data_IF_453214187966
#
_entry.id   IF_453214187966
#
_cell.length_a   1.000
_cell.length_b   1.000
_cell.length_c   1.000
_cell.angle_alpha   90.00
_cell.angle_beta   90.00
_cell.angle_gamma   90.00
#
_symmetry.space_group_name_H-M   'P 1'
#
loop_
_entity.id
_entity.type
_entity.pdbx_description
1 polymer ?
#
# COMPACT_ATOMS: atom_id res chain seq x y z
N UNK A 1 29.51 8.44 -73.61
CA UNK A 1 28.07 8.04 -73.37
C UNK A 1 28.12 8.91 -71.69
N UNK A 2 27.52 10.12 -71.76
CA UNK A 2 27.54 11.33 -70.96
C UNK A 2 27.26 11.12 -69.45
N UNK A 3 28.14 11.65 -68.52
CA UNK A 3 27.93 11.85 -67.04
C UNK A 3 26.70 12.63 -66.96
N UNK A 4 26.41 13.56 -67.77
CA UNK A 4 25.41 14.36 -67.60
C UNK A 4 23.94 14.00 -67.76
N UNK A 5 23.56 12.79 -68.30
CA UNK A 5 22.25 12.23 -68.55
C UNK A 5 22.16 11.63 -67.42
N UNK A 6 22.65 11.27 -66.10
CA UNK A 6 22.31 10.47 -64.67
C UNK A 6 22.04 11.50 -63.92
N UNK A 7 23.09 12.22 -64.24
CA UNK A 7 22.70 13.68 -62.93
C UNK A 7 20.91 14.28 -63.25
N UNK A 8 20.71 14.46 -64.81
CA UNK A 8 19.48 14.86 -64.56
C UNK A 8 18.20 14.42 -64.43
N UNK A 9 18.13 12.85 -65.09
CA UNK A 9 17.35 11.93 -64.19
C UNK A 9 17.16 11.70 -62.89
N UNK A 10 18.25 11.85 -62.11
CA UNK A 10 17.85 11.95 -60.80
C UNK A 10 17.12 13.19 -60.06
N UNK A 11 17.51 14.44 -60.65
CA UNK A 11 17.31 15.83 -60.22
C UNK A 11 15.80 15.56 -60.89
N UNK A 12 15.05 15.25 -62.32
CA UNK A 12 14.15 14.82 -62.50
C UNK A 12 12.86 13.86 -61.51
N UNK A 13 13.35 13.08 -60.99
CA UNK A 13 13.11 12.04 -59.97
C UNK A 13 12.85 12.98 -58.55
N UNK A 14 13.96 13.54 -58.12
CA UNK A 14 13.57 14.39 -57.21
C UNK A 14 12.85 15.45 -57.14
N UNK A 15 12.30 16.31 -58.38
CA UNK A 15 11.43 17.35 -58.67
C UNK A 15 10.08 16.29 -58.41
N UNK A 16 9.84 15.33 -59.41
CA UNK A 16 8.48 14.60 -59.42
C UNK A 16 8.33 13.80 -57.79
N UNK A 17 8.79 13.61 -57.35
CA UNK A 17 8.60 13.30 -55.78
C UNK A 17 7.82 14.19 -54.64
N UNK A 18 8.36 15.46 -55.18
CA UNK A 18 8.43 16.84 -54.46
C UNK A 18 6.75 17.34 -54.75
N UNK A 19 6.56 17.12 -56.12
CA UNK A 19 5.41 18.00 -56.57
C UNK A 19 4.26 17.23 -55.80
N UNK A 20 4.42 15.83 -55.59
CA UNK A 20 2.97 14.62 -55.03
C UNK A 20 2.87 15.25 -53.46
N UNK A 21 3.48 16.12 -52.88
CA UNK A 21 3.49 16.04 -51.41
C UNK A 21 2.82 17.48 -50.39
N UNK A 22 2.88 18.29 -51.86
CA UNK A 22 1.99 19.79 -51.96
C UNK A 22 0.61 19.54 -52.08
N UNK A 23 -0.30 18.39 -51.28
CA UNK A 23 -1.42 18.56 -52.07
C UNK A 23 -2.16 18.03 -50.66
N UNK A 24 -3.32 19.32 -49.61
CA UNK A 24 -4.12 18.57 -48.45
C UNK A 24 -2.96 18.83 -47.08
N UNK A 25 -2.91 20.12 -46.72
CA UNK A 25 -2.86 20.75 -45.20
C UNK A 25 -3.73 21.57 -45.25
N UNK A 26 -5.12 21.54 -44.62
CA UNK A 26 -5.66 22.70 -43.72
C UNK A 26 -5.24 22.42 -42.34
N UNK A 27 -5.12 23.34 -41.78
CA UNK A 27 -4.50 23.93 -40.27
C UNK A 27 -5.65 23.43 -38.92
N UNK A 28 -5.81 22.66 -38.48
CA UNK A 28 -6.64 22.77 -36.71
C UNK A 28 -5.75 23.10 -36.05
N UNK A 29 -5.97 24.49 -35.45
CA UNK A 29 -5.74 24.68 -34.26
C UNK A 29 -5.77 24.15 -32.90
N UNK A 30 -4.75 23.47 -32.28
CA UNK A 30 -4.61 23.01 -30.96
C UNK A 30 -4.12 23.33 -30.36
N UNK A 31 -4.68 24.58 -29.49
CA UNK A 31 -3.38 24.95 -28.35
C UNK A 31 -2.59 23.63 -26.95
N UNK A 32 -1.17 23.63 -27.72
CA UNK A 32 -0.95 23.01 -26.08
C UNK A 32 -0.91 23.92 -25.15
N UNK A 33 -1.50 23.48 -23.71
CA UNK A 33 -1.08 23.96 -22.41
C UNK A 33 0.23 23.31 -22.21
N UNK A 34 1.22 23.88 -21.77
CA UNK A 34 2.37 23.52 -21.13
C UNK A 34 2.54 23.52 -19.31
N UNK A 35 2.14 22.53 -18.83
CA UNK A 35 2.24 21.88 -16.97
C UNK A 35 3.91 21.43 -17.36
N UNK A 36 4.56 22.32 -16.32
CA UNK A 36 6.25 21.67 -16.50
C UNK A 36 6.07 20.74 -14.93
N UNK A 37 6.30 19.72 -14.89
CA UNK A 37 6.29 19.07 -13.62
C UNK A 37 7.73 18.29 -13.77
N UNK A 38 9.41 18.53 -13.49
CA UNK A 38 9.93 18.34 -13.23
C UNK A 38 9.53 17.62 -11.13
N UNK A 39 9.29 16.61 -11.02
CA UNK A 39 9.80 15.43 -10.44
C UNK A 39 10.69 14.66 -10.20
N UNK A 40 11.82 15.21 -9.80
CA UNK A 40 13.14 14.51 -9.40
C UNK A 40 12.48 12.99 -8.67
N UNK A 41 12.82 11.54 -9.58
CA UNK A 41 12.27 10.24 -8.81
C UNK A 41 13.82 9.91 -8.83
N UNK A 42 14.20 10.19 -7.46
CA UNK A 42 14.95 8.83 -6.77
C UNK A 42 14.53 8.44 -5.63
N UNK A 43 14.35 7.32 -5.58
CA UNK A 43 13.54 6.45 -4.50
C UNK A 43 12.24 6.12 -4.53
N UNK A 44 11.97 5.54 -5.65
CA UNK A 44 10.77 4.84 -5.63
C UNK A 44 11.23 3.16 -5.56
N UNK A 45 10.78 2.80 -3.76
CA UNK A 45 10.51 1.60 -3.54
C UNK A 45 9.44 1.32 -4.68
N UNK A 46 10.05 0.20 -5.45
CA UNK A 46 9.38 -0.72 -6.53
C UNK A 46 8.45 -1.58 -5.45
N UNK A 47 6.84 -1.69 -5.47
CA UNK A 47 6.57 -2.61 -4.76
C UNK A 47 6.93 -3.99 -5.49
N UNK A 48 7.46 -4.60 -4.82
CA UNK A 48 7.00 -6.39 -5.48
C UNK A 48 5.68 -6.76 -4.90
N UNK A 49 5.37 -7.06 -6.59
CA UNK A 49 3.78 -7.45 -6.44
C UNK A 49 4.42 -9.42 -6.01
N UNK A 50 4.26 -9.40 -4.91
CA UNK A 50 4.39 -10.74 -4.02
C UNK A 50 3.30 -11.56 -4.29
N UNK A 51 3.17 -12.86 -4.69
CA UNK A 51 1.89 -13.39 -5.21
C UNK A 51 1.51 -14.59 -3.96
N UNK A 52 0.96 -14.56 -3.06
CA UNK A 52 0.52 -15.11 -1.80
C UNK A 52 1.21 -16.74 -2.23
N UNK A 53 2.10 -16.99 -1.54
CA UNK A 53 2.44 -18.72 -1.32
C UNK A 53 1.07 -19.16 -0.53
N UNK A 54 0.91 -20.88 -0.44
CA UNK A 54 -0.04 -21.08 0.23
C UNK A 54 1.01 -21.63 1.52
N UNK A 55 0.44 -20.89 2.68
CA UNK A 55 0.57 -21.09 3.97
C UNK A 55 1.45 -22.83 4.05
N UNK A 56 2.77 -23.11 4.30
CA UNK A 56 3.36 -24.15 4.55
C UNK A 56 3.29 -23.82 6.53
N UNK A 57 3.22 -24.76 7.27
CA UNK A 57 3.07 -25.53 7.37
C UNK A 57 2.31 -26.33 8.94
N UNK A 58 1.02 -27.19 8.17
CA UNK A 58 0.77 -28.20 9.31
C UNK A 58 0.79 -28.19 11.13
N UNK A 59 1.35 -26.43 11.88
CA UNK A 59 1.09 -26.38 13.26
C UNK A 59 0.24 -25.59 13.38
N UNK A 60 -1.03 -26.18 14.05
CA UNK A 60 -2.02 -26.04 15.28
C UNK A 60 -1.66 -25.22 16.23
N UNK A 61 -1.47 -23.51 16.04
CA UNK A 61 -1.26 -22.79 17.57
C UNK A 61 -2.38 -23.29 18.17
N UNK A 62 -2.52 -23.07 19.76
CA UNK A 62 -3.35 -23.20 20.84
C UNK A 62 -3.64 -21.73 20.88
N UNK A 63 -4.01 -20.97 20.59
CA UNK A 63 -4.91 -19.62 20.60
C UNK A 63 -6.23 -19.72 21.02
N UNK A 64 -6.93 -19.26 22.14
CA UNK A 64 -7.77 -19.04 22.75
C UNK A 64 -8.38 -17.63 22.77
N UNK A 65 -8.95 -18.11 21.50
CA UNK A 65 -9.70 -16.94 20.63
C UNK A 65 -10.57 -17.56 19.82
N UNK A 66 -11.89 -17.09 19.66
CA UNK A 66 -12.43 -17.74 17.92
C UNK A 66 -12.15 -17.16 16.79
N UNK A 67 -11.34 -16.29 16.43
CA UNK A 67 -10.73 -15.49 15.06
C UNK A 67 -9.81 -15.30 15.03
N UNK A 68 -8.35 -15.96 14.54
CA UNK A 68 -7.29 -15.21 14.14
C UNK A 68 -6.55 -15.02 13.01
N UNK A 69 -6.04 -13.86 12.72
CA UNK A 69 -4.74 -13.82 11.36
C UNK A 69 -3.35 -12.96 11.86
N UNK A 70 -2.32 -13.78 11.03
CA UNK A 70 -1.26 -13.38 10.87
C UNK A 70 -0.31 -12.78 9.61
N UNK A 71 -0.28 -11.80 9.37
CA UNK A 71 -0.15 -10.97 7.65
C UNK A 71 1.18 -10.80 7.57
N UNK A 72 1.79 -10.49 6.60
CA UNK A 72 3.03 -9.89 6.27
C UNK A 72 2.15 -8.19 6.03
N UNK A 73 2.54 -7.05 6.25
CA UNK A 73 1.58 -6.19 5.57
C UNK A 73 2.50 -5.54 4.46
N UNK A 74 3.07 -5.75 3.64
CA UNK A 74 4.20 -5.29 2.35
C UNK A 74 3.66 -6.16 1.20
N UNK A 75 3.74 -7.78 1.64
CA UNK A 75 3.48 -8.67 0.10
C UNK A 75 1.86 -8.91 0.26
N UNK A 76 0.67 -8.72 1.38
CA UNK A 76 -0.27 -9.20 2.16
C UNK A 76 -0.51 -10.82 2.54
N UNK A 77 0.29 -11.09 1.84
CA UNK A 77 0.55 -12.75 2.91
C UNK A 77 0.41 -13.27 3.86
N UNK A 78 -0.66 -13.77 4.03
CA UNK A 78 -1.44 -14.90 5.35
C UNK A 78 -0.85 -15.50 5.32
N UNK A 79 -0.01 -15.25 6.82
CA UNK A 79 1.32 -16.27 7.23
C UNK A 79 0.39 -17.77 8.32
N UNK A 80 -0.86 -17.48 8.28
CA UNK A 80 -1.30 -18.35 9.99
C UNK A 80 -2.76 -17.48 10.02
N UNK A 81 -3.77 -18.47 9.80
CA UNK A 81 -4.93 -18.11 10.06
C UNK A 81 -5.82 -19.18 10.94
N UNK A 82 -7.04 -18.74 11.57
CA UNK A 82 -8.16 -19.51 11.96
C UNK A 82 -9.19 -18.68 11.99
N UNK A 83 -10.46 -19.17 11.44
CA UNK A 83 -11.73 -18.63 10.95
C UNK A 83 -11.60 -16.85 10.57
N UNK A 84 -10.94 -17.09 9.98
CA UNK A 84 -10.08 -15.50 9.81
C UNK A 84 -11.27 -14.39 9.16
N UNK A 85 -12.52 -15.25 8.44
CA UNK A 85 -13.17 -14.01 8.02
C UNK A 85 -14.76 -14.84 8.61
N UNK A 86 -14.89 -15.21 9.55
CA UNK A 86 -15.85 -15.13 10.76
C UNK A 86 -16.16 -13.99 10.81
N UNK A 87 -17.59 -12.87 11.08
CA UNK A 87 -17.93 -12.35 11.45
C UNK A 87 -18.50 -11.84 12.79
N UNK A 88 -17.80 -11.39 13.31
CA UNK A 88 -17.51 -10.63 14.63
C UNK A 88 -17.51 -9.41 14.97
N UNK A 89 -18.38 -8.87 16.41
CA UNK A 89 -18.46 -7.58 16.68
C UNK A 89 -16.49 -6.76 17.30
N UNK A 90 -16.25 -5.96 16.36
CA UNK A 90 -14.76 -5.54 16.84
C UNK A 90 -14.60 -5.10 18.26
N UNK A 91 -15.21 -4.17 18.66
CA UNK A 91 -14.97 -3.19 19.80
C UNK A 91 -13.97 -2.09 19.03
N UNK A 92 -13.90 -1.43 20.06
CA UNK A 92 -12.56 -0.51 19.55
C UNK A 92 -12.02 -0.84 18.46
N UNK A 93 -10.86 -1.99 18.16
CA UNK A 93 -10.27 -2.38 16.86
C UNK A 93 -10.95 -1.38 15.76
N UNK A 94 -12.03 -1.21 15.99
CA UNK A 94 -13.24 -0.59 14.81
C UNK A 94 -11.96 1.11 14.27
N UNK A 95 -11.51 1.54 15.58
CA UNK A 95 -11.22 2.89 15.26
C UNK A 95 -9.58 2.75 14.49
N UNK A 96 -9.36 1.48 14.14
CA UNK A 96 -7.92 1.18 13.20
C UNK A 96 -8.55 2.01 11.85
N UNK A 97 -9.83 1.39 11.05
CA UNK A 97 -10.20 2.17 10.37
C UNK A 97 -10.64 4.16 10.47
N UNK A 98 -10.82 4.44 11.62
CA UNK A 98 -11.39 5.74 11.58
C UNK A 98 -9.78 6.51 12.07
N UNK A 99 -8.33 6.01 12.21
CA UNK A 99 -7.13 6.30 12.49
C UNK A 99 -6.85 6.13 11.64
N UNK A 100 -7.33 5.28 10.11
CA UNK A 100 -6.61 5.23 8.78
C UNK A 100 -7.15 6.63 7.66
N UNK A 101 -8.71 6.77 8.06
CA UNK A 101 -8.99 8.22 7.53
C UNK A 101 -8.49 9.68 8.17
N UNK A 102 -8.29 9.35 9.21
CA UNK A 102 -7.37 10.74 9.96
C UNK A 102 -5.90 10.70 8.91
N UNK A 103 -5.25 9.39 9.20
CA UNK A 103 -3.85 9.72 8.39
C UNK A 103 -3.58 9.96 7.08
N UNK A 104 -5.08 9.39 6.44
CA UNK A 104 -5.05 9.90 5.04
C UNK A 104 -4.96 11.19 4.91
N UNK A 105 -6.07 12.07 5.70
CA UNK A 105 -6.42 13.63 5.55
C UNK A 105 -5.43 14.17 5.71
N UNK A 106 -4.65 13.57 6.51
CA UNK A 106 -3.36 14.61 6.85
C UNK A 106 -1.89 14.33 5.72
N UNK A 107 -2.42 13.58 5.24
CA UNK A 107 -0.66 12.78 3.97
C UNK A 107 -1.44 13.66 2.68
N UNK A 108 -2.90 13.62 2.51
CA UNK A 108 -3.76 14.43 1.37
C UNK A 108 -3.53 16.25 1.46
N UNK A 109 -2.87 16.33 2.82
CA UNK A 109 -3.15 17.94 3.61
C UNK A 109 -4.40 18.78 3.65
N UNK A 110 -5.25 17.55 3.86
CA UNK A 110 -6.97 18.41 3.56
C UNK A 110 -6.74 18.96 5.40
N UNK A 111 -6.23 18.43 6.45
CA UNK A 111 -5.73 18.98 7.89
C UNK A 111 -4.64 19.00 8.40
N UNK A 112 -4.12 19.20 9.61
CA UNK A 112 -2.33 19.07 9.94
C UNK A 112 -2.76 18.48 11.24
N UNK A 113 -1.73 18.55 12.13
CA UNK A 113 -1.43 18.06 13.69
C UNK A 113 -2.15 19.55 14.18
N UNK A 114 -1.70 20.04 13.61
CA UNK A 114 -1.99 21.85 14.57
C UNK A 114 -3.50 22.48 14.30
N UNK A 115 -4.69 21.72 13.32
CA UNK A 115 -5.52 21.69 13.20
C UNK A 115 -6.25 21.62 14.65
N UNK A 116 -7.26 22.97 14.85
CA UNK A 116 -7.82 22.84 15.97
C UNK A 116 -9.03 22.15 15.67
N UNK A 117 -9.76 21.51 17.04
CA UNK A 117 -11.00 21.06 16.80
C UNK A 117 -11.81 21.47 17.87
N UNK A 118 -13.35 21.57 17.90
CA UNK A 118 -14.13 21.77 18.62
C UNK A 118 -15.20 20.80 19.13
N UNK A 119 -14.72 20.56 20.32
CA UNK A 119 -15.81 19.26 20.50
C UNK A 119 -17.01 19.43 20.57
N UNK A 120 -18.19 18.79 20.03
CA UNK A 120 -19.52 19.22 19.81
C UNK A 120 -20.13 18.32 21.10
N UNK A 121 -21.08 19.05 21.39
CA UNK A 121 -21.81 17.72 21.86
C UNK A 121 -22.38 16.12 22.33
N UNK A 122 -22.13 16.23 20.74
CA UNK A 122 -22.00 14.61 20.49
C UNK A 122 -21.25 13.70 20.60
N UNK A 123 -19.90 14.54 20.17
CA UNK A 123 -18.40 13.76 20.65
C UNK A 123 -18.51 13.87 22.40
N UNK A 124 -18.85 14.33 23.03
CA UNK A 124 -19.23 15.04 24.83
C UNK A 124 -19.64 13.76 25.26
N UNK A 125 -20.84 13.30 24.49
CA UNK A 125 -22.26 12.58 24.86
C UNK A 125 -21.45 10.84 25.27
N UNK A 126 -20.16 10.60 24.41
CA UNK A 126 -19.83 8.84 24.13
C UNK A 126 -19.93 8.70 25.56
N UNK A 127 -20.16 7.33 25.70
CA UNK A 127 -19.63 6.41 27.06
C UNK A 127 -18.54 5.52 26.25
N UNK A 128 -17.75 5.09 27.41
CA UNK A 128 -16.73 4.28 27.48
C UNK A 128 -15.30 4.71 27.56
N UNK A 129 -14.60 4.62 27.00
CA UNK A 129 -12.87 5.08 27.06
C UNK A 129 -13.03 6.35 26.53
N UNK A 130 -12.16 7.47 27.26
CA UNK A 130 -12.87 8.85 26.87
C UNK A 130 -11.86 9.75 27.56
N UNK A 131 -11.18 10.93 27.55
CA UNK A 131 -11.02 12.02 27.63
C UNK A 131 -11.54 13.34 28.39
N UNK A 132 -13.03 12.85 28.32
CA UNK A 132 -14.17 13.60 29.14
C UNK A 132 -13.76 15.01 28.34
N UNK A 133 -13.76 15.09 27.32
CA UNK A 133 -14.12 16.22 26.47
C UNK A 133 -15.45 16.85 27.34
N UNK A 134 -15.16 18.66 27.04
CA UNK A 134 -16.49 19.67 27.16
C UNK A 134 -16.79 20.31 26.57
N UNK A 135 -18.26 20.25 25.79
CA UNK A 135 -18.53 21.39 24.72
C UNK A 135 -17.84 22.07 24.35
N UNK A 136 -17.33 22.88 23.34
CA UNK A 136 -16.77 23.49 23.29
C UNK A 136 -15.22 23.80 23.85
N UNK A 137 -15.10 22.58 24.32
CA UNK A 137 -13.23 22.91 24.48
C UNK A 137 -12.22 22.24 23.48
N UNK A 138 -11.88 22.78 23.08
CA UNK A 138 -11.18 22.71 21.67
C UNK A 138 -9.55 22.00 21.84
N UNK A 139 -9.27 21.03 21.36
CA UNK A 139 -7.70 20.48 21.17
C UNK A 139 -7.20 20.41 19.77
N UNK A 140 -5.68 20.15 19.82
CA UNK A 140 -5.27 19.88 18.42
C UNK A 140 -5.59 18.53 18.10
N UNK A 141 -5.47 18.35 16.47
CA UNK A 141 -5.33 16.77 16.01
C UNK A 141 -4.64 16.22 16.57
N UNK A 142 -2.94 16.40 16.98
CA UNK A 142 -2.28 15.95 17.58
C UNK A 142 -2.49 15.76 18.69
N UNK A 143 -3.21 16.24 19.95
CA UNK A 143 -3.78 16.06 21.14
C UNK A 143 -4.78 15.07 21.06
N UNK A 144 -5.73 15.06 19.82
CA UNK A 144 -7.26 14.04 19.64
C UNK A 144 -6.84 12.59 19.26
N UNK A 145 -5.68 12.60 18.38
CA UNK A 145 -4.61 11.15 18.33
C UNK A 145 -4.31 10.41 19.24
N UNK A 146 -3.50 11.20 20.39
CA UNK A 146 -3.00 10.47 21.24
C UNK A 146 -3.85 9.78 21.86
N UNK A 147 -5.24 11.07 22.16
CA UNK A 147 -6.20 10.37 23.19
C UNK A 147 -6.54 8.76 22.32
N UNK A 148 -7.31 9.33 21.24
CA UNK A 148 -7.85 7.68 20.39
C UNK A 148 -6.86 6.88 20.38
N UNK A 149 -5.49 7.26 19.84
CA UNK A 149 -4.39 5.96 19.88
C UNK A 149 -3.98 4.82 21.22
N UNK A 150 -3.41 5.81 22.15
CA UNK A 150 -2.85 5.60 23.59
C UNK A 150 -3.97 5.08 24.40
N UNK A 151 -5.15 6.06 25.02
CA UNK A 151 -5.91 5.52 25.52
C UNK A 151 -7.60 5.24 25.44
N UNK A 152 -7.56 4.89 23.97
CA UNK A 152 -8.87 4.28 22.73
C UNK A 152 -10.10 5.21 22.84
N UNK A 153 -9.88 6.84 23.34
CA UNK A 153 -10.62 7.79 23.65
C UNK A 153 -12.17 7.93 22.59
N UNK A 154 -12.95 7.59 22.91
CA UNK A 154 -14.37 7.35 22.04
C UNK A 154 -14.71 9.07 21.67
N UNK A 155 -14.77 10.11 22.81
CA UNK A 155 -14.84 11.43 22.27
C UNK A 155 -13.59 12.27 21.47
N UNK A 156 -12.59 11.80 21.58
CA UNK A 156 -11.56 12.15 20.41
C UNK A 156 -11.63 11.73 19.44
N UNK A 157 -12.02 10.22 19.14
CA UNK A 157 -12.10 9.38 17.77
C UNK A 157 -13.75 10.31 17.18
N UNK A 158 -14.61 10.60 17.64
CA UNK A 158 -15.59 11.23 16.99
C UNK A 158 -15.43 12.47 17.11
N UNK A 159 -14.76 13.51 17.63
CA UNK A 159 -14.16 14.72 17.59
C UNK A 159 -13.79 14.94 16.01
N UNK A 160 -12.42 14.02 15.84
CA UNK A 160 -11.96 13.69 14.47
C UNK A 160 -12.45 13.75 13.65
N UNK A 161 -13.53 12.65 13.85
CA UNK A 161 -14.68 12.21 12.28
C UNK A 161 -15.48 13.26 12.35
N UNK A 162 -16.19 13.89 13.24
CA UNK A 162 -16.81 15.16 12.53
C UNK A 162 -16.40 16.13 12.24
N UNK A 163 -14.85 16.18 12.64
CA UNK A 163 -13.64 17.27 11.71
C UNK A 163 -13.18 17.00 10.03
N UNK A 164 -13.74 16.03 9.85
CA UNK A 164 -13.19 15.14 8.57
C UNK A 164 -14.54 15.27 7.72
N UNK A 165 -16.03 14.81 8.22
CA UNK A 165 -16.59 14.56 7.39
C UNK A 165 -17.91 15.32 8.35
N UNK A 166 -17.74 16.15 9.14
CA UNK A 166 -18.48 16.78 9.41
C UNK A 166 -20.04 16.03 10.14
N UNK A 167 -19.95 14.57 10.55
CA UNK A 167 -20.89 14.31 11.61
C UNK A 167 -20.24 12.86 11.56
N UNK A 168 -20.84 12.43 12.52
CA UNK A 168 -20.36 10.96 12.96
C UNK A 168 -21.16 10.00 11.82
N UNK A 169 -22.36 10.25 11.29
CA UNK A 169 -22.42 9.77 10.04
C UNK A 169 -22.44 9.95 8.66
N UNK A 170 -21.68 10.99 9.05
CA UNK A 170 -20.86 11.34 7.36
C UNK A 170 -19.43 10.57 7.46
N UNK A 171 -18.96 10.62 8.50
CA UNK A 171 -17.70 9.72 8.57
C UNK A 171 -17.76 7.97 8.89
N UNK A 172 -18.49 7.50 9.39
CA UNK A 172 -19.42 6.06 8.92
C UNK A 172 -19.58 5.62 7.66
N UNK A 173 -20.02 6.61 6.91
CA UNK A 173 -19.96 6.43 5.41
C UNK A 173 -19.08 5.86 4.68
N UNK A 174 -18.13 7.05 5.15
CA UNK A 174 -16.90 6.86 4.69
C UNK A 174 -15.89 5.71 4.62
N UNK A 175 -16.22 5.26 6.15
CA UNK A 175 -15.40 3.88 6.56
C UNK A 175 -15.68 2.91 6.31
N UNK A 176 -17.36 2.90 5.56
CA UNK A 176 -17.66 1.54 4.87
C UNK A 176 -17.84 1.84 3.41
N UNK A 177 -17.57 2.78 2.60
CA UNK A 177 -17.14 3.55 1.50
C UNK A 177 -15.15 3.26 1.38
N UNK A 178 -14.31 3.10 2.41
CA UNK A 178 -12.96 2.76 2.19
C UNK A 178 -12.78 1.38 2.53
N UNK A 179 -13.94 0.59 3.47
CA UNK A 179 -13.54 -0.53 3.91
C UNK A 179 -14.01 -1.43 2.42
N UNK A 180 -15.08 -0.82 1.30
CA UNK A 180 -15.45 -1.61 0.25
C UNK A 180 -14.20 -1.39 -1.00
N UNK A 181 -13.34 -0.15 -1.03
CA UNK A 181 -12.14 -0.11 -1.61
C UNK A 181 -11.12 -1.13 -1.06
N UNK A 182 -11.32 -1.29 0.32
CA UNK A 182 -9.94 -2.45 0.52
C UNK A 182 -10.46 -3.59 0.51
N UNK A 183 -11.48 -3.76 0.01
CA UNK A 183 -12.08 -5.19 -0.51
C UNK A 183 -12.84 -6.64 1.17
N UNK A 184 -12.67 -5.26 1.66
CA UNK A 184 -13.13 -5.86 3.31
C UNK A 184 -14.54 -6.35 3.11
N UNK A 185 -14.97 -8.09 3.03
CA UNK A 185 -16.16 -8.40 2.50
C UNK A 185 -17.05 -8.78 3.40
N UNK A 186 -16.66 -8.84 4.74
CA UNK A 186 -17.29 -9.18 6.04
C UNK A 186 -17.89 -8.13 6.79
N UNK A 187 -16.97 -6.97 6.29
CA UNK A 187 -17.09 -5.72 7.09
C UNK A 187 -18.28 -4.54 6.96
N UNK A 188 -19.22 -4.04 8.46
CA UNK A 188 -19.80 -3.40 8.42
C UNK A 188 -19.80 -2.22 9.87
N UNK A 189 -19.61 -1.10 9.11
CA UNK A 189 -19.33 0.13 10.64
C UNK A 189 -20.63 0.21 10.84
N UNK A 190 -20.93 0.88 11.53
CA UNK A 190 -22.00 1.35 12.17
C UNK A 190 -22.12 2.55 13.56
N UNK A 191 -20.94 3.05 14.06
CA UNK A 191 -20.03 3.70 14.54
C UNK A 191 -18.48 3.86 14.64
N UNK A 192 -18.24 4.72 14.81
CA UNK A 192 -16.60 5.00 14.58
C UNK A 192 -15.69 4.38 15.60
N UNK A 193 -16.43 4.40 16.69
CA UNK A 193 -15.52 3.99 18.22
C UNK A 193 -15.52 2.39 18.29
N UNK A 194 -16.36 1.89 17.80
CA UNK A 194 -16.83 0.28 18.21
C UNK A 194 -17.48 -0.03 19.24
N UNK A 195 -18.34 0.87 19.91
CA UNK A 195 -19.26 0.94 20.59
C UNK A 195 -20.18 -0.06 20.44
N UNK A 196 -20.76 -1.29 20.75
CA UNK A 196 -21.56 -2.36 20.86
C UNK A 196 -23.03 -1.28 20.27
N UNK A 197 -23.23 -2.20 19.09
CA UNK A 197 -24.49 -1.68 17.72
C UNK A 197 -24.79 -2.74 17.05
N UNK A 198 -26.04 -3.23 16.80
CA UNK A 198 -26.68 -4.05 16.26
C UNK A 198 -26.25 -3.85 14.50
N UNK A 199 -25.66 -4.92 13.92
CA UNK A 199 -24.70 -5.19 12.37
C UNK A 199 -23.48 -4.78 12.55
N UNK A 200 -23.09 -4.12 13.69
CA UNK A 200 -21.38 -3.60 13.78
C UNK A 200 -20.36 -4.82 13.98
N UNK A 201 -20.28 -5.40 12.35
CA UNK A 201 -19.34 -6.67 12.65
C UNK A 201 -17.84 -6.70 11.63
N UNK A 202 -17.02 -7.20 11.47
CA UNK A 202 -15.87 -7.29 10.64
C UNK A 202 -15.51 -8.72 10.99
N UNK A 203 -14.55 -9.08 10.53
CA UNK A 203 -13.67 -10.22 10.23
C UNK A 203 -11.83 -10.01 10.63
N UNK A 204 -11.36 -10.93 11.31
CA UNK A 204 -9.58 -11.18 11.69
C UNK A 204 -9.21 -10.68 10.14
N UNK A 205 -9.63 -11.44 9.02
CA UNK A 205 -8.89 -10.83 7.53
C UNK A 205 -9.19 -9.37 7.61
N UNK A 206 -10.43 -8.95 7.62
CA UNK A 206 -10.59 -7.19 7.43
C UNK A 206 -9.81 -6.66 8.29
N UNK A 207 -10.03 -6.63 9.67
CA UNK A 207 -9.09 -5.97 10.50
C UNK A 207 -7.86 -6.20 10.48
N UNK A 208 -7.26 -7.32 10.02
CA UNK A 208 -5.51 -7.28 9.09
C UNK A 208 -5.35 -6.17 7.67
N UNK A 209 -6.21 -6.44 6.95
CA UNK A 209 -6.58 -5.62 5.55
C UNK A 209 -6.26 -3.89 5.92
N UNK A 210 -6.98 -3.41 6.49
CA UNK A 210 -7.05 -2.15 7.47
C UNK A 210 -5.92 -2.05 8.14
N UNK A 211 -5.32 -2.78 9.37
CA UNK A 211 -4.25 -2.62 9.94
C UNK A 211 -3.17 -2.33 8.91
N UNK A 212 -2.79 -3.63 8.18
CA UNK A 212 -1.90 -3.41 7.15
C UNK A 212 -1.92 -1.85 6.35
N UNK A 213 -2.70 -1.45 6.18
CA UNK A 213 -3.20 -0.10 5.24
C UNK A 213 -2.55 0.74 6.12
N UNK A 214 -3.20 1.07 7.68
CA UNK A 214 -2.93 2.23 8.55
C UNK A 214 -1.34 2.06 8.85
N UNK A 215 -1.07 1.05 9.37
CA UNK A 215 0.69 1.14 9.63
C UNK A 215 1.92 1.56 8.43
N UNK A 216 1.51 2.03 6.82
CA UNK A 216 1.60 2.03 5.85
C UNK A 216 2.13 3.83 6.04
N UNK A 217 1.05 4.50 7.07
CA UNK A 217 1.09 5.78 7.49
C UNK A 217 2.60 5.98 8.78
N UNK A 218 3.46 6.11 8.66
CA UNK A 218 4.54 5.96 9.90
C UNK A 218 4.31 7.27 10.42
N UNK A 219 3.66 8.12 10.31
CA UNK A 219 3.16 9.05 11.36
C UNK A 219 2.24 8.70 13.13
N UNK A 220 1.59 6.87 12.49
CA UNK A 220 0.83 6.25 13.31
C UNK A 220 1.48 5.65 14.48
N UNK A 221 2.87 5.01 14.14
CA UNK A 221 3.86 4.59 14.74
C UNK A 221 4.27 5.35 15.70
N UNK A 222 4.42 6.81 15.86
CA UNK A 222 4.41 7.64 16.43
C UNK A 222 3.78 8.28 18.25
N UNK A 223 2.94 7.57 17.96
CA UNK A 223 1.40 7.05 18.94
C UNK A 223 1.34 5.87 19.14
N UNK A 224 1.02 5.04 18.31
CA UNK A 224 1.19 3.62 18.35
C UNK A 224 2.42 2.96 19.40
N UNK A 225 3.19 3.29 19.41
CA UNK A 225 4.31 2.76 20.37
C UNK A 225 4.51 3.20 21.80
N UNK A 226 4.02 4.98 22.27
CA UNK A 226 4.09 5.22 23.37
C UNK A 226 3.78 4.65 24.11
N UNK A 227 3.81 3.97 25.53
CA UNK A 227 3.33 3.48 26.50
C UNK A 227 2.52 4.55 27.60
N UNK A 228 2.69 6.05 27.99
CA UNK A 228 2.26 6.36 28.42
C UNK A 228 2.65 7.41 28.02
N UNK A 229 1.62 8.45 28.05
CA UNK A 229 1.67 9.93 27.75
C UNK A 229 0.82 10.95 28.61
N UNK A 230 0.69 12.20 28.44
CA UNK A 230 -0.70 13.11 28.94
C UNK A 230 -0.88 14.59 27.97
N UNK A 231 -2.40 14.35 28.53
CA UNK A 231 -3.04 16.11 27.93
C UNK A 231 -2.84 16.98 28.93
N UNK A 232 -3.04 17.87 28.36
CA UNK A 232 -3.42 19.49 28.79
C UNK A 232 -2.63 19.87 30.37
N UNK A 233 -1.60 19.98 29.19
CA UNK A 233 -0.74 19.89 30.76
C UNK A 233 -0.09 19.05 31.64
N UNK A 234 -0.61 17.64 31.74
CA UNK A 234 -0.12 16.75 32.27
C UNK A 234 -0.99 16.76 33.11
N UNK A 235 -2.42 17.35 33.47
CA UNK A 235 -3.48 17.15 34.09
C UNK A 235 -4.34 16.04 33.95
N UNK A 236 -4.32 15.40 32.36
CA UNK A 236 -4.57 13.67 32.20
C UNK A 236 -3.66 13.11 31.81
N UNK A 237 -3.60 11.77 32.50
CA UNK A 237 -2.64 10.77 32.34
C UNK A 237 -3.17 10.04 31.51
N UNK A 238 -2.56 9.28 29.62
CA UNK A 238 -2.96 8.46 28.87
C UNK A 238 -2.45 7.01 29.11
N UNK A 239 -2.57 6.17 29.73
CA UNK A 239 -1.86 4.63 29.41
C UNK A 239 -2.56 3.85 28.18
N UNK A 240 -1.20 3.53 27.65
CA UNK A 240 -1.48 2.37 26.62
C UNK A 240 -2.43 1.01 26.50
N UNK A 241 -3.94 1.20 25.94
CA UNK A 241 -4.52 -0.10 26.42
C UNK A 241 -3.43 -0.98 25.73
N UNK A 242 -3.01 -1.14 24.76
CA UNK A 242 -2.20 -2.01 24.34
C UNK A 242 -0.40 -2.33 25.34
N UNK A 243 -0.62 -3.36 26.13
CA UNK A 243 0.15 -4.00 26.76
C UNK A 243 1.75 -4.32 26.38
N UNK A 244 1.06 -5.12 24.77
CA UNK A 244 2.89 -5.49 24.22
C UNK A 244 3.46 -4.35 23.65
N UNK A 245 3.64 -3.00 23.59
CA UNK A 245 4.19 -2.31 23.63
C UNK A 245 5.20 -1.85 24.97
N UNK A 246 5.23 -1.94 25.98
CA UNK A 246 6.16 -2.41 26.79
C UNK A 246 6.09 -3.68 26.98
N UNK A 247 5.55 -5.14 26.87
CA UNK A 247 6.25 -5.80 27.45
C UNK A 247 6.68 -6.88 25.93
N UNK A 248 6.37 -6.61 25.31
CA UNK A 248 6.95 -7.70 23.74
C UNK A 248 7.61 -6.56 22.94
N UNK A 249 8.98 -7.24 22.60
CA UNK A 249 9.99 -6.37 21.91
C UNK A 249 9.87 -6.54 19.93
N UNK A 250 10.12 -5.13 19.61
CA UNK A 250 9.43 -5.02 18.44
C UNK A 250 8.10 -4.64 17.95
N UNK A 251 7.54 -4.17 19.13
CA UNK A 251 5.74 -3.88 19.54
C UNK A 251 6.02 -2.44 18.86
N UNK A 252 5.37 -2.35 17.10
CA UNK A 252 4.67 -0.78 16.46
C UNK A 252 3.37 -0.78 16.73
N UNK A 253 2.56 -1.58 17.83
CA UNK A 253 1.60 -0.74 17.45
C UNK A 253 -0.05 -2.35 17.85
N UNK A 254 -1.02 -1.94 17.22
CA UNK A 254 -1.54 -0.92 17.07
C UNK A 254 -2.63 -0.85 18.05
N UNK A 255 -4.00 -1.80 18.28
CA UNK A 255 -5.38 -1.15 18.98
C UNK A 255 -6.07 -2.44 19.73
N UNK A 256 -6.44 -2.19 20.71
CA UNK A 256 -7.06 -3.44 21.49
C UNK A 256 -8.74 -2.48 21.62
N UNK A 257 -9.32 -3.87 21.74
CA UNK A 257 -11.07 -3.86 22.01
C UNK A 257 -11.32 -4.60 22.63
N UNK A 258 -12.57 -4.27 23.47
CA UNK A 258 -13.29 -4.76 24.66
C UNK A 258 -14.20 -4.30 24.52
N UNK A 259 -15.66 -5.19 24.74
CA UNK A 259 -17.16 -5.03 24.89
C UNK A 259 -17.96 -6.35 25.20
N UNK A 260 -18.87 -5.81 26.02
CA UNK A 260 -19.79 -7.27 26.26
C UNK A 260 -19.38 -8.37 25.23
N UNK A 261 -20.31 -7.97 24.16
CA UNK A 261 -20.25 -8.93 23.12
C UNK A 261 -19.02 -9.18 22.23
N UNK A 262 -17.88 -8.45 21.97
CA UNK A 262 -16.61 -8.41 21.03
C UNK A 262 -15.60 -9.46 21.86
N UNK A 263 -16.00 -9.53 23.32
CA UNK A 263 -14.84 -10.14 24.31
C UNK A 263 -13.59 -9.47 23.74
N UNK A 264 -12.87 -10.15 24.06
CA UNK A 264 -11.25 -9.25 24.58
C UNK A 264 -10.70 -9.49 23.15
N UNK A 265 -10.40 -8.49 22.29
CA UNK A 265 -9.84 -8.03 20.56
C UNK A 265 -8.62 -7.18 20.89
N UNK A 266 -7.70 -7.91 19.63
CA UNK A 266 -6.36 -6.99 19.68
C UNK A 266 -6.22 -7.30 18.09
N UNK A 267 -5.68 -6.25 17.37
CA UNK A 267 -4.59 -5.83 16.12
C UNK A 267 -3.17 -5.50 16.41
N UNK A 268 -2.38 -6.35 16.71
CA UNK A 268 -1.08 -6.03 17.20
C UNK A 268 -0.21 -6.26 16.02
N UNK A 269 0.86 -5.10 16.19
CA UNK A 269 2.03 -5.15 14.82
C UNK A 269 3.29 -4.97 15.66
N UNK A 270 4.30 -5.56 15.26
CA UNK A 270 5.82 -5.60 15.95
C UNK A 270 6.56 -5.91 14.14
N UNK A 271 7.83 -5.01 14.34
CA UNK A 271 8.71 -5.24 13.58
C UNK A 271 10.04 -5.69 13.88
N UNK A 272 10.76 -6.61 13.41
CA UNK A 272 12.02 -7.55 13.81
C UNK A 272 12.95 -7.14 12.15
N UNK A 273 14.23 -6.54 12.37
CA UNK A 273 15.06 -7.17 11.25
C UNK A 273 14.61 -7.04 10.03
N UNK A 274 13.70 -5.79 9.58
CA UNK A 274 12.92 -5.39 8.50
C UNK A 274 11.84 -6.21 8.42
N UNK A 275 11.39 -7.65 8.94
CA UNK A 275 9.99 -8.42 8.45
C UNK A 275 8.98 -7.27 9.99
N UNK A 276 7.63 -6.22 9.08
CA UNK A 276 6.58 -6.25 10.09
C UNK A 276 5.96 -7.56 9.85
N UNK A 277 5.11 -7.54 10.90
CA UNK A 277 3.86 -8.59 10.99
C UNK A 277 3.04 -7.80 11.32
N UNK A 278 1.61 -8.53 10.94
CA UNK A 278 0.19 -7.67 11.52
C UNK A 278 -0.32 -9.09 12.38
N UNK A 279 -0.59 -9.12 13.37
CA UNK A 279 -1.25 -10.11 14.64
C UNK A 279 -2.98 -9.42 14.97
N UNK A 280 -3.85 -10.23 14.49
CA UNK A 280 -5.47 -10.04 14.85
C UNK A 280 -5.76 -11.18 15.42
N UNK A 281 -6.48 -10.80 16.86
CA UNK A 281 -7.33 -12.00 17.66
C UNK A 281 -8.57 -11.10 17.94
N UNK A 282 -9.40 -12.33 17.14
CA UNK A 282 -10.88 -11.50 18.20
C UNK A 282 -11.48 -12.92 18.81
N UNK A 283 -12.60 -12.08 19.82
CA UNK A 283 -13.28 -12.84 20.47
C UNK A 283 -12.22 -13.82 21.49
N UNK A 284 -11.15 -13.20 21.78
CA UNK A 284 -10.83 -13.84 23.58
C UNK A 284 -11.61 -14.22 24.78
N UNK A 285 -11.64 -15.07 25.58
CA UNK A 285 -12.57 -14.95 26.68
C UNK A 285 -11.74 -14.02 28.12
N UNK A 286 -10.70 -13.46 28.14
CA UNK A 286 -9.81 -12.86 28.64
C UNK A 286 -8.66 -11.81 28.18
N UNK A 287 -8.23 -10.95 28.85
CA UNK A 287 -7.42 -10.19 28.38
C UNK A 287 -6.18 -11.04 28.20
N UNK A 288 -5.99 -12.28 29.06
CA UNK A 288 -4.83 -12.50 28.62
C UNK A 288 -4.68 -13.06 27.49
N UNK A 289 -6.07 -13.61 27.01
CA UNK A 289 -6.19 -14.50 25.73
C UNK A 289 -5.77 -14.02 24.54
N UNK A 290 -6.05 -12.61 24.40
CA UNK A 290 -6.05 -11.86 23.64
C UNK A 290 -4.33 -11.18 23.38
N UNK A 291 -3.93 -11.20 24.32
CA UNK A 291 -2.39 -10.65 24.31
C UNK A 291 -1.44 -11.83 23.88
N UNK A 292 -1.68 -12.92 24.75
CA UNK A 292 -0.64 -14.09 24.56
C UNK A 292 -1.11 -14.87 23.34
N UNK A 293 -2.24 -14.94 22.40
CA UNK A 293 -2.68 -15.18 21.55
C UNK A 293 -1.68 -14.51 20.47
N UNK A 294 -1.93 -13.16 20.11
CA UNK A 294 -1.26 -11.60 19.83
C UNK A 294 0.68 -12.25 19.46
N UNK A 295 1.16 -12.73 20.74
CA UNK A 295 2.53 -12.89 21.21
C UNK A 295 2.72 -14.39 20.33
N UNK A 296 1.95 -15.12 20.37
CA UNK A 296 2.23 -16.88 20.15
C UNK A 296 2.01 -16.56 17.82
N UNK A 297 1.29 -15.29 17.88
CA UNK A 297 1.38 -15.50 16.29
C UNK A 297 2.70 -14.93 15.95
N UNK A 298 2.51 -13.72 16.78
CA UNK A 298 4.22 -12.34 16.02
C UNK A 298 5.22 -13.88 16.41
N UNK A 299 5.09 -14.74 17.33
CA UNK A 299 6.56 -15.06 17.70
C UNK A 299 6.27 -16.43 16.37
N UNK A 300 5.43 -17.17 16.28
CA UNK A 300 5.35 -18.08 15.08
C UNK A 300 5.81 -17.07 13.61
N UNK A 301 5.30 -15.90 13.68
CA UNK A 301 6.11 -14.93 12.24
C UNK A 301 7.32 -15.65 12.12
N UNK A 302 8.30 -14.40 13.03
CA UNK A 302 9.36 -14.17 13.76
C UNK A 302 10.57 -15.41 13.16
N UNK A 303 10.06 -16.57 13.97
CA UNK A 303 10.63 -17.70 14.13
C UNK A 303 10.42 -18.67 12.81
N UNK A 304 9.63 -18.68 11.61
CA UNK A 304 9.71 -19.27 10.93
C UNK A 304 9.58 -18.46 9.42
N UNK A 305 9.24 -17.10 9.52
CA UNK A 305 9.65 -16.25 8.31
C UNK A 305 10.50 -15.34 8.57
N UNK A 306 11.38 -14.85 7.36
CA UNK A 306 12.47 -13.53 7.04
C UNK A 306 12.21 -13.45 6.04
N UNK A 307 12.58 -12.13 5.40
CA UNK A 307 13.44 -11.00 4.30
C UNK A 307 14.56 -11.86 3.83
N UNK A 308 15.05 -12.53 2.70
CA UNK A 308 15.94 -12.31 1.85
C UNK A 308 16.03 -11.63 1.08
N UNK A 309 17.13 -11.05 0.57
CA UNK A 309 17.50 -10.11 -0.57
C UNK A 309 18.07 -11.50 -1.66
N UNK A 310 17.01 -11.34 -3.17
CA UNK A 310 17.52 -11.76 -3.94
C UNK A 310 18.17 -10.96 -4.90
N UNK A 311 19.04 -11.30 -5.78
CA UNK A 311 19.15 -10.89 -7.35
C UNK A 311 18.52 -11.12 -8.34
N UNK A 312 17.79 -10.09 -8.91
CA UNK A 312 16.90 -10.87 -9.82
C UNK A 312 17.44 -11.72 -11.14
N UNK A 313 18.97 -11.91 -11.42
CA UNK A 313 19.87 -12.68 -12.78
C UNK A 313 19.37 -12.50 -13.69
N UNK A 314 18.86 -10.97 -13.96
CA UNK A 314 18.06 -11.24 -15.64
C UNK A 314 19.87 -11.00 -16.57
N UNK A 315 19.98 -11.64 -17.82
CA UNK A 315 20.78 -12.34 -18.18
C UNK A 315 20.60 -11.23 -19.62
N UNK A 316 19.54 -10.42 -19.99
CA UNK A 316 19.19 -9.96 -21.21
C UNK A 316 19.41 -8.78 -21.06
N UNK A 317 20.34 -7.94 -21.85
CA UNK A 317 20.27 -6.35 -21.19
C UNK A 317 19.66 -5.67 -22.63
N UNK A 318 18.49 -6.46 -23.49
CA UNK A 318 18.07 -5.90 -25.01
C UNK A 318 17.06 -6.75 -25.05
N UNK A 319 16.28 -6.36 -24.88
CA UNK A 319 14.75 -7.43 -25.80
C UNK A 319 14.48 -6.66 -27.01
N UNK A 320 13.87 -7.86 -27.79
CA UNK A 320 13.28 -7.27 -29.69
C UNK A 320 11.65 -6.65 -29.78
N UNK A 321 11.79 -5.74 -30.53
CA UNK A 321 11.10 -4.71 -30.29
C UNK A 321 10.57 -4.53 -31.66
N UNK A 322 9.36 -4.12 -32.08
CA UNK A 322 8.52 -4.40 -33.40
C UNK A 322 7.57 -3.00 -33.58
N UNK A 323 8.37 -2.34 -35.12
CA UNK A 323 7.45 -0.83 -35.27
C UNK A 323 7.90 -0.01 -34.43
N UNK A 324 9.04 0.07 -33.80
CA UNK A 324 10.05 1.20 -33.18
C UNK A 324 10.61 1.82 -34.34
N UNK A 325 11.67 3.04 -34.36
CA UNK A 325 12.52 3.42 -34.65
C UNK A 325 14.18 2.67 -34.10
N UNK A 326 13.95 1.86 -33.33
CA UNK A 326 14.60 0.82 -33.00
C UNK A 326 14.89 -0.68 -33.05
N UNK A 327 15.24 -1.37 -33.47
CA UNK A 327 14.90 -2.91 -33.16
C UNK A 327 15.16 -3.54 -31.74
N UNK A 328 15.84 -3.14 -31.16
CA UNK A 328 15.69 -3.57 -29.55
C UNK A 328 15.57 -2.50 -28.50
N UNK A 329 14.96 -2.55 -27.34
CA UNK A 329 15.00 -1.29 -26.64
C UNK A 329 15.99 -2.28 -25.37
N UNK A 330 16.80 -1.36 -24.81
CA UNK A 330 18.00 -1.70 -23.45
C UNK A 330 17.20 -1.90 -22.31
N UNK A 331 17.29 -2.67 -21.51
CA UNK A 331 16.24 -3.13 -20.06
C UNK A 331 16.83 -3.90 -18.92
N UNK A 332 16.47 -3.43 -17.99
CA UNK A 332 16.77 -3.81 -16.75
C UNK A 332 15.88 -3.82 -15.57
N UNK A 333 16.45 -4.87 -14.32
CA UNK A 333 15.35 -5.07 -13.71
C UNK A 333 16.22 -4.43 -12.27
N UNK A 334 15.80 -4.26 -11.34
CA UNK A 334 16.24 -3.94 -9.96
C UNK A 334 17.22 -5.44 -9.39
N UNK A 335 18.15 -4.69 -8.78
CA UNK A 335 19.41 -5.59 -9.14
C UNK A 335 19.22 -6.84 -7.78
N UNK A 336 18.05 -5.96 -6.73
CA UNK A 336 18.07 -6.66 -5.57
C UNK A 336 16.99 -6.89 -4.52
N UNK A 337 16.18 -7.86 -4.38
CA UNK A 337 14.72 -7.35 -4.08
C UNK A 337 14.52 -8.59 -2.27
N UNK A 338 13.78 -7.49 -1.57
CA UNK A 338 13.58 -8.10 -0.84
C UNK A 338 11.93 -9.70 -0.50
N UNK A 339 12.33 -10.90 -0.48
CA UNK A 339 11.46 -12.00 -0.74
C UNK A 339 10.98 -12.49 0.43
N UNK A 340 9.44 -12.84 1.09
CA UNK A 340 9.32 -13.56 2.66
C UNK A 340 9.47 -14.71 2.25
N UNK A 341 10.48 -15.53 3.14
CA UNK A 341 10.49 -16.66 2.85
C UNK A 341 9.98 -17.47 4.08
N UNK A 342 10.08 -18.61 3.89
CA UNK A 342 10.07 -19.85 5.40
C UNK A 342 11.18 -19.93 5.32
N UNK A 343 12.03 -19.70 6.62
CA UNK A 343 13.43 -20.40 6.91
C UNK A 343 13.82 -21.53 6.85
N UNK A 344 13.13 -22.41 7.02
CA UNK A 344 13.55 -24.24 6.91
C UNK A 344 12.83 -24.60 5.44
N UNK A 345 12.92 -23.65 4.27
CA UNK A 345 12.64 -24.04 2.99
C UNK A 345 13.29 -24.80 2.39
N UNK A 346 13.85 -26.10 2.63
CA UNK A 346 14.73 -26.67 1.78
C UNK A 346 14.65 -27.00 0.28
N UNK A 347 13.65 -26.05 -0.06
CA UNK A 347 13.05 -26.08 -1.70
C UNK A 347 14.51 -25.40 -2.31
N UNK A 348 14.68 -25.51 -3.61
CA UNK A 348 15.90 -24.64 -4.58
C UNK A 348 14.87 -23.23 -4.98
N UNK A 349 15.39 -22.17 -4.86
CA UNK A 349 14.93 -20.86 -5.27
C UNK A 349 15.07 -21.39 -6.79
N UNK A 350 14.63 -20.53 -7.98
CA UNK A 350 14.40 -20.85 -9.22
C UNK A 350 13.78 -19.62 -9.64
N UNK A 351 14.43 -19.18 -10.64
CA UNK A 351 14.29 -18.11 -11.34
C UNK A 351 13.80 -17.97 -12.96
N UNK A 352 12.72 -17.47 -13.62
CA UNK A 352 12.17 -17.62 -14.78
C UNK A 352 12.37 -16.48 -15.04
N UNK A 353 12.37 -15.65 -16.58
CA UNK A 353 12.37 -14.13 -17.22
C UNK A 353 10.52 -14.82 -18.04
N UNK A 354 10.05 -13.83 -17.46
CA UNK A 354 8.58 -14.17 -18.64
C UNK A 354 8.61 -12.05 -19.10
N UNK A 355 8.29 -12.73 -20.47
CA UNK A 355 8.13 -10.89 -21.16
C UNK A 355 6.77 -11.24 -21.48
N UNK A 356 6.43 -9.97 -21.61
CA UNK A 356 5.51 -9.46 -22.18
C UNK A 356 4.57 -10.32 -23.65
N UNK A 357 3.43 -10.40 -23.63
CA UNK A 357 3.48 -11.03 -24.89
C UNK A 357 3.56 -10.34 -26.19
N UNK A 358 2.80 -8.92 -26.06
CA UNK A 358 2.92 -7.83 -26.95
C UNK A 358 3.43 -6.67 -26.56
N UNK A 359 4.97 -6.65 -26.46
CA UNK A 359 5.89 -5.22 -26.41
C UNK A 359 5.50 -4.01 -27.53
N UNK A 360 4.61 -3.38 -27.44
CA UNK A 360 3.77 -2.22 -28.38
C UNK A 360 4.80 -0.95 -28.31
N UNK A 361 5.21 -0.40 -29.35
CA UNK A 361 5.83 1.04 -29.19
C UNK A 361 4.49 2.25 -29.65
N UNK A 362 4.42 3.40 -28.48
CA UNK A 362 5.96 3.99 -28.58
C UNK A 362 6.78 3.29 -26.76
N UNK A 363 7.31 2.96 -26.86
CA UNK A 363 7.91 3.09 -25.26
C UNK A 363 8.74 4.32 -24.44
N UNK A 364 8.69 4.55 -23.10
CA UNK A 364 9.13 5.18 -22.15
C UNK A 364 10.26 4.44 -21.39
N UNK A 365 11.47 5.06 -20.98
CA UNK A 365 11.78 4.80 -20.14
C UNK A 365 11.02 4.62 -18.94
N UNK A 366 11.35 3.36 -17.93
CA UNK A 366 10.59 3.15 -17.03
C UNK A 366 9.41 1.93 -17.11
N UNK A 367 8.96 1.74 -18.40
CA UNK A 367 8.11 1.04 -19.09
C UNK A 367 8.12 -0.31 -18.88
N UNK A 368 7.42 -1.37 -18.04
CA UNK A 368 7.70 -2.59 -17.63
C UNK A 368 7.17 -3.39 -19.12
N UNK A 369 8.40 -4.14 -19.18
CA UNK A 369 8.57 -5.03 -20.53
C UNK A 369 8.09 -6.68 -20.10
N UNK A 370 8.29 -6.89 -18.93
CA UNK A 370 8.67 -8.52 -18.44
C UNK A 370 8.43 -8.49 -17.01
N UNK A 371 8.57 -9.42 -16.52
CA UNK A 371 9.00 -9.74 -15.23
C UNK A 371 10.05 -10.83 -15.31
N UNK A 372 11.12 -10.88 -14.02
CA UNK A 372 11.62 -12.07 -13.81
C UNK A 372 10.57 -12.72 -12.34
N UNK A 373 9.85 -13.75 -12.74
CA UNK A 373 9.22 -14.51 -11.71
C UNK A 373 10.20 -15.64 -10.67
N UNK A 374 10.32 -15.63 -9.76
CA UNK A 374 10.92 -16.29 -8.49
C UNK A 374 10.20 -16.89 -7.85
N UNK A 375 10.60 -18.28 -7.70
CA UNK A 375 10.08 -19.63 -7.21
C UNK A 375 10.91 -20.28 -6.49
N UNK A 376 9.90 -20.97 -5.28
CA UNK A 376 10.17 -21.95 -4.26
C UNK A 376 9.62 -22.93 -4.53
N UNK A 377 10.70 -23.96 -4.98
CA UNK A 377 9.97 -25.09 -5.41
C UNK A 377 8.94 -25.05 -6.74
N UNK A 378 8.04 -25.76 -7.05
CA UNK A 378 6.58 -25.08 -7.67
C UNK A 378 6.17 -23.73 -7.29
N UNK A 379 5.99 -23.20 -6.56
CA UNK A 379 5.75 -21.87 -5.93
C UNK A 379 5.85 -20.54 -6.31
N UNK A 380 5.34 -19.99 -7.28
CA UNK A 380 5.97 -18.91 -7.21
C UNK A 380 5.65 -17.28 -6.39
N UNK A 381 7.22 -16.96 -5.37
CA UNK A 381 6.82 -16.46 -4.22
C UNK A 381 7.39 -14.99 -4.65
N UNK A 382 7.15 -14.03 -5.89
CA UNK A 382 7.38 -12.79 -6.49
C UNK A 382 7.41 -12.75 -7.66
N UNK A 383 7.87 -11.52 -8.20
CA UNK A 383 7.89 -10.90 -9.53
C UNK A 383 8.86 -10.08 -9.47
N UNK A 384 9.51 -9.31 -10.22
CA UNK A 384 10.64 -8.32 -9.77
C UNK A 384 10.42 -7.86 -11.76
N UNK A 385 9.72 -6.64 -11.85
CA UNK A 385 9.54 -5.55 -13.01
C UNK A 385 10.96 -5.36 -13.93
N UNK A 386 11.02 -6.31 -15.30
CA UNK A 386 11.92 -5.45 -16.19
C UNK A 386 11.70 -4.40 -16.72
N UNK A 387 12.17 -3.36 -16.74
CA UNK A 387 11.86 -2.02 -17.16
C UNK A 387 12.86 -1.89 -18.18
N UNK A 388 12.05 -0.40 -19.04
CA UNK A 388 12.81 -0.12 -20.28
C UNK A 388 13.94 1.12 -20.00
N UNK A 389 15.27 1.24 -20.53
CA UNK A 389 16.02 2.18 -19.75
C UNK A 389 15.70 3.11 -20.48
N UNK A 390 15.24 3.46 -21.75
CA UNK A 390 15.10 4.39 -22.78
C UNK A 390 14.11 4.49 -23.35
N UNK A 391 13.96 5.60 -24.18
CA UNK A 391 12.34 5.79 -25.16
C UNK A 391 12.58 5.11 -26.79
N UNK A 392 11.58 4.36 -26.78
CA UNK A 392 11.69 3.59 -28.08
C UNK A 392 10.50 4.45 -29.12
N UNK A 393 10.50 5.69 -29.83
CA UNK A 393 9.31 6.21 -31.09
C UNK A 393 8.82 5.01 -31.63
N UNK A 394 7.61 5.54 -32.34
CA UNK A 394 7.05 4.39 -33.05
C UNK A 394 7.23 4.71 -34.42
N UNK A 395 7.95 4.06 -35.14
CA UNK A 395 8.40 4.01 -36.81
C UNK A 395 7.18 4.38 -37.74
N UNK A 396 7.01 5.88 -38.27
CA UNK A 396 5.73 6.26 -38.73
C UNK A 396 6.44 6.57 -40.28
N UNK A 397 6.03 6.62 -41.09
CA UNK A 397 6.01 7.30 -42.88
C UNK A 397 7.16 8.37 -42.61
N UNK A 398 6.42 9.55 -42.06
CA UNK A 398 7.58 10.47 -41.62
C UNK A 398 8.85 10.44 -40.53
N UNK A 399 8.87 9.48 -39.73
CA UNK A 399 10.20 9.52 -39.11
C UNK A 399 11.02 8.83 -40.06
N UNK A 400 10.48 7.52 -40.78
CA UNK A 400 11.40 6.82 -41.81
C UNK A 400 11.91 7.99 -42.57
N UNK A 401 11.23 8.35 -43.18
CA UNK A 401 11.61 10.00 -44.34
C UNK A 401 12.81 10.53 -43.74
N UNK A 402 12.56 11.31 -42.74
CA UNK A 402 13.40 11.87 -41.66
C UNK A 402 14.57 11.67 -41.60
N UNK A 403 14.53 10.02 -41.13
CA UNK A 403 15.79 9.26 -40.76
C UNK A 403 16.66 8.98 -42.32
N UNK A 404 15.84 8.82 -43.41
CA UNK A 404 16.97 8.62 -44.93
C UNK A 404 17.40 9.95 -44.88
N UNK A 405 17.05 10.73 -45.14
CA UNK A 405 17.27 12.30 -45.45
C UNK A 405 18.21 12.73 -44.24
N UNK A 406 18.21 12.64 -42.96
CA UNK A 406 19.33 12.95 -42.45
C UNK A 406 20.55 12.20 -42.70
N UNK A 407 20.72 11.13 -42.97
CA UNK A 407 21.54 10.06 -43.56
C UNK A 407 22.18 10.28 -44.62
N UNK A 408 21.06 10.65 -45.65
CA UNK A 408 21.22 10.89 -47.13
C UNK A 408 22.54 12.61 -46.97
N UNK A 409 22.17 13.09 -45.93
CA UNK A 409 22.56 14.83 -45.76
C UNK A 409 24.07 14.98 -44.77
N UNK A 410 24.33 13.99 -44.26
CA UNK A 410 25.75 13.46 -43.40
C UNK A 410 26.97 13.04 -44.01
N UNK A 411 26.32 12.65 -45.41
CA UNK A 411 28.15 12.34 -46.72
C UNK A 411 28.04 13.90 -46.91
#
# INVERSE_FOLDING_TARGET
MCLGCFVLKRLLCCILSLSLFFGFAFPISAKEVTVSSECDISDIDVPLEAIPTNAAIGQTLDIKAKSVILMEPNTGEILYEANSDERLAPASITKIMSLLLVMEAIDHKDITLETVVTASEHACSMGGSQIWLEPGESMTVDELLKATVIASANDACVALGELIAGSEEGFVALMNERAKELGMNNTTFINCTGLDAEGHLTSAHDVGIMSCELIKHNLIKQYSTVWMDSLRNGQSELVNTNKLVRFYEGTTGLKTGTTGIAKYCLSATAERNGLELVAVVMAGETSDDRFSGAKKLLDYGFANYSFQVLEAELKEKEVKIKGGTKKTVKVEAVEKVNILLAKNSAEEITRATEWNKNISVPIKKGDILGYVNVFCGENQIGRIPIKATEDVKKLTILVAAAHIFSEIFKL
#
